data_IF_300511534607
#
_entry.id   IF_300511534607
#
_cell.length_a   1.000
_cell.length_b   1.000
_cell.length_c   1.000
_cell.angle_alpha   90.00
_cell.angle_beta   90.00
_cell.angle_gamma   90.00
#
_symmetry.space_group_name_H-M   'P 1'
#
loop_
_entity.id
_entity.type
_entity.pdbx_description
1 polymer ?
2 non-polymer ?
3 non-polymer ?
4 water ?
#
# COMPACT_ATOMS: atom_id res chain seq x y z
N UNK A 4 -14.66 -26.74 7.34
CA UNK A 4 -14.08 -25.86 6.27
C UNK A 4 -12.91 -25.07 6.86
N UNK A 5 -11.65 -25.38 6.50
CA UNK A 5 -10.48 -24.81 7.16
C UNK A 5 -10.29 -23.31 6.86
N UNK A 6 -9.65 -22.60 7.77
CA UNK A 6 -9.31 -21.17 7.58
C UNK A 6 -8.09 -21.06 6.69
N UNK A 7 -8.07 -20.11 5.74
CA UNK A 7 -6.95 -20.02 4.83
C UNK A 7 -5.70 -19.48 5.50
N UNK A 8 -4.55 -19.85 4.93
CA UNK A 8 -3.20 -19.41 5.37
C UNK A 8 -2.73 -18.34 4.38
N UNK A 9 -3.33 -18.31 3.19
CA UNK A 9 -2.99 -17.37 2.10
C UNK A 9 -4.26 -17.02 1.33
N UNK A 10 -4.36 -15.78 0.85
CA UNK A 10 -5.46 -15.32 -0.03
C UNK A 10 -4.80 -14.63 -1.23
N UNK A 11 -5.54 -14.44 -2.29
CA UNK A 11 -5.08 -13.60 -3.41
C UNK A 11 -5.95 -12.37 -3.43
N UNK A 12 -5.28 -11.27 -3.70
CA UNK A 12 -5.88 -9.92 -3.71
C UNK A 12 -5.61 -9.32 -5.08
N UNK A 13 -6.67 -8.89 -5.73
CA UNK A 13 -6.61 -8.08 -6.95
C UNK A 13 -6.67 -6.61 -6.55
N UNK A 14 -5.76 -5.83 -7.10
CA UNK A 14 -5.71 -4.35 -7.00
C UNK A 14 -5.81 -3.80 -8.41
N UNK A 15 -6.80 -2.95 -8.62
CA UNK A 15 -7.00 -2.25 -9.90
C UNK A 15 -6.90 -0.77 -9.67
N UNK A 16 -6.25 -0.04 -10.57
CA UNK A 16 -6.33 1.43 -10.55
C UNK A 16 -6.58 1.90 -11.98
N UNK A 17 -7.60 2.74 -12.11
CA UNK A 17 -7.96 3.29 -13.43
C UNK A 17 -8.42 4.72 -13.29
N UNK A 18 -7.71 5.64 -13.92
CA UNK A 18 -8.20 7.01 -14.15
C UNK A 18 -9.07 6.93 -15.41
N UNK A 19 -10.37 7.07 -15.23
CA UNK A 19 -11.39 6.83 -16.26
C UNK A 19 -11.53 8.06 -17.16
N UNK A 20 -10.85 9.17 -16.86
CA UNK A 20 -10.92 10.37 -17.71
C UNK A 20 -12.34 10.92 -17.86
N UNK A 21 -13.16 10.77 -16.82
CA UNK A 21 -14.52 11.34 -16.73
C UNK A 21 -15.42 10.77 -17.84
N UNK A 22 -15.08 9.58 -18.35
CA UNK A 22 -15.85 8.94 -19.43
C UNK A 22 -16.36 7.61 -18.90
N UNK A 23 -17.57 7.21 -19.32
CA UNK A 23 -18.09 5.89 -18.96
C UNK A 23 -17.19 4.82 -19.54
N UNK A 24 -17.15 3.65 -18.89
CA UNK A 24 -16.30 2.57 -19.37
C UNK A 24 -16.94 1.93 -20.59
N UNK A 25 -16.20 1.13 -21.36
CA UNK A 25 -16.81 0.32 -22.42
C UNK A 25 -17.60 -0.87 -21.83
N UNK A 26 -18.33 -1.60 -22.67
CA UNK A 26 -19.27 -2.65 -22.18
C UNK A 26 -18.47 -3.80 -21.57
N UNK A 27 -17.24 -4.04 -22.01
CA UNK A 27 -16.42 -5.14 -21.47
C UNK A 27 -15.11 -4.65 -20.87
N UNK A 28 -14.86 -4.97 -19.59
CA UNK A 28 -13.63 -4.55 -18.86
C UNK A 28 -13.03 -5.79 -18.16
N UNK A 29 -13.48 -6.97 -18.55
CA UNK A 29 -13.03 -8.27 -17.94
C UNK A 29 -11.50 -8.47 -18.01
N UNK A 30 -10.84 -7.96 -19.07
CA UNK A 30 -9.36 -8.00 -19.25
C UNK A 30 -8.67 -7.48 -17.99
N UNK A 31 -9.21 -6.41 -17.42
CA UNK A 31 -8.64 -5.76 -16.22
C UNK A 31 -8.56 -6.78 -15.10
N UNK A 32 -9.69 -7.40 -14.79
CA UNK A 32 -9.82 -8.30 -13.61
C UNK A 32 -9.09 -9.60 -13.89
N UNK A 33 -8.80 -9.89 -15.14
CA UNK A 33 -8.08 -11.12 -15.54
C UNK A 33 -6.57 -10.86 -15.64
N UNK A 34 -6.12 -9.64 -15.43
CA UNK A 34 -4.67 -9.31 -15.50
C UNK A 34 -4.15 -9.70 -16.89
N UNK A 35 -4.87 -9.27 -17.93
CA UNK A 35 -4.53 -9.51 -19.35
C UNK A 35 -4.12 -8.19 -20.00
N UNK A 36 -3.05 -8.22 -20.82
CA UNK A 36 -2.61 -7.06 -21.59
C UNK A 36 -1.11 -7.10 -21.63
N UNK A 37 -0.48 -6.02 -21.17
CA UNK A 37 0.98 -5.84 -21.16
C UNK A 37 1.52 -6.02 -19.74
N UNK A 38 2.80 -6.35 -19.62
CA UNK A 38 3.50 -6.42 -18.36
C UNK A 38 3.58 -7.84 -17.85
N UNK A 39 3.55 -7.98 -16.53
CA UNK A 39 3.51 -9.29 -15.84
C UNK A 39 2.03 -9.70 -15.75
N UNK A 40 1.61 -10.59 -16.66
CA UNK A 40 0.19 -10.99 -16.80
C UNK A 40 -0.07 -12.34 -16.15
N UNK A 41 -1.35 -12.62 -15.94
CA UNK A 41 -1.85 -13.81 -15.25
C UNK A 41 -2.01 -14.92 -16.29
N UNK A 42 -1.66 -16.14 -15.89
CA UNK A 42 -1.80 -17.33 -16.75
C UNK A 42 -3.28 -17.57 -17.11
N UNK A 43 -3.52 -17.93 -18.37
CA UNK A 43 -4.87 -18.23 -18.91
C UNK A 43 -5.53 -19.29 -18.03
N UNK A 44 -4.74 -20.23 -17.51
CA UNK A 44 -5.25 -21.41 -16.80
C UNK A 44 -5.90 -20.97 -15.47
N UNK A 45 -5.68 -19.72 -15.05
CA UNK A 45 -6.22 -19.18 -13.78
C UNK A 45 -7.52 -18.39 -14.00
N UNK A 46 -7.96 -18.22 -15.24
CA UNK A 46 -9.02 -17.23 -15.56
C UNK A 46 -10.29 -17.47 -14.75
N UNK A 47 -10.65 -18.73 -14.45
CA UNK A 47 -11.93 -18.99 -13.76
C UNK A 47 -11.75 -18.91 -12.25
N UNK A 48 -10.52 -18.81 -11.79
CA UNK A 48 -10.21 -18.86 -10.34
C UNK A 48 -10.40 -17.46 -9.80
N UNK A 49 -11.36 -17.24 -8.89
CA UNK A 49 -11.58 -15.89 -8.36
C UNK A 49 -10.45 -15.55 -7.39
N UNK A 50 -10.11 -14.27 -7.36
CA UNK A 50 -9.32 -13.69 -6.25
C UNK A 50 -10.26 -13.68 -5.06
N UNK A 51 -9.68 -13.68 -3.88
CA UNK A 51 -10.45 -13.68 -2.63
C UNK A 51 -11.04 -12.31 -2.42
N UNK A 52 -10.24 -11.28 -2.72
CA UNK A 52 -10.60 -9.85 -2.50
C UNK A 52 -10.24 -9.10 -3.78
N UNK A 53 -11.15 -8.26 -4.29
CA UNK A 53 -10.89 -7.32 -5.38
C UNK A 53 -11.03 -5.91 -4.85
N UNK A 54 -9.99 -5.10 -5.02
CA UNK A 54 -9.97 -3.68 -4.58
C UNK A 54 -9.79 -2.87 -5.84
N UNK A 55 -10.78 -2.02 -6.13
CA UNK A 55 -10.87 -1.25 -7.40
C UNK A 55 -10.77 0.24 -7.09
N UNK A 56 -9.66 0.88 -7.47
CA UNK A 56 -9.44 2.31 -7.27
C UNK A 56 -9.69 2.99 -8.59
N UNK A 57 -10.57 3.96 -8.58
CA UNK A 57 -10.76 4.79 -9.78
C UNK A 57 -10.50 6.26 -9.45
N UNK A 58 -10.18 7.01 -10.50
CA UNK A 58 -9.97 8.47 -10.46
C UNK A 58 -10.69 9.04 -11.67
N UNK A 59 -11.10 10.30 -11.56
CA UNK A 59 -11.90 10.92 -12.63
C UNK A 59 -13.09 10.01 -12.97
N UNK A 60 -13.71 9.39 -11.98
CA UNK A 60 -14.79 8.41 -12.18
C UNK A 60 -16.12 9.17 -12.30
N UNK A 61 -16.80 9.10 -13.46
CA UNK A 61 -18.04 9.85 -13.69
C UNK A 61 -19.30 9.12 -13.24
N UNK A 62 -19.16 7.88 -12.81
CA UNK A 62 -20.31 7.00 -12.50
C UNK A 62 -20.79 7.25 -11.06
N UNK A 63 -22.05 6.94 -10.82
CA UNK A 63 -22.56 6.82 -9.44
C UNK A 63 -21.93 5.57 -8.84
N UNK A 64 -21.95 5.46 -7.51
CA UNK A 64 -21.46 4.26 -6.82
C UNK A 64 -22.30 3.09 -7.33
N UNK A 65 -23.62 3.30 -7.43
CA UNK A 65 -24.54 2.24 -7.88
C UNK A 65 -24.14 1.76 -9.29
N UNK A 66 -23.98 2.70 -10.21
CA UNK A 66 -23.64 2.36 -11.62
C UNK A 66 -22.35 1.54 -11.66
N UNK A 67 -21.35 1.94 -10.90
CA UNK A 67 -20.01 1.28 -10.93
C UNK A 67 -20.10 -0.09 -10.27
N UNK A 68 -20.78 -0.20 -9.14
CA UNK A 68 -20.98 -1.50 -8.47
C UNK A 68 -21.66 -2.52 -9.40
N UNK A 69 -22.68 -2.06 -10.13
CA UNK A 69 -23.40 -2.85 -11.16
C UNK A 69 -22.37 -3.45 -12.13
N UNK A 70 -21.57 -2.58 -12.75
CA UNK A 70 -20.58 -2.98 -13.77
C UNK A 70 -19.54 -3.91 -13.14
N UNK A 71 -19.04 -3.58 -11.94
CA UNK A 71 -18.00 -4.42 -11.34
C UNK A 71 -18.55 -5.81 -11.05
N UNK A 72 -19.64 -5.89 -10.28
CA UNK A 72 -20.19 -7.19 -9.84
C UNK A 72 -20.53 -8.10 -11.04
N UNK A 73 -21.18 -7.53 -12.07
CA UNK A 73 -21.52 -8.24 -13.33
C UNK A 73 -20.24 -8.80 -13.96
N UNK A 74 -19.21 -7.98 -14.09
CA UNK A 74 -17.92 -8.33 -14.72
C UNK A 74 -17.31 -9.52 -13.97
N UNK A 75 -17.25 -9.46 -12.64
CA UNK A 75 -16.69 -10.57 -11.84
C UNK A 75 -17.58 -11.81 -11.97
N UNK A 76 -18.89 -11.62 -11.91
CA UNK A 76 -19.82 -12.78 -12.06
C UNK A 76 -19.63 -13.44 -13.44
N UNK A 77 -19.49 -12.66 -14.50
CA UNK A 77 -19.26 -13.23 -15.84
C UNK A 77 -17.94 -14.02 -15.85
N UNK A 78 -16.89 -13.52 -15.22
CA UNK A 78 -15.56 -14.20 -15.23
C UNK A 78 -15.63 -15.50 -14.43
N UNK A 79 -16.20 -15.43 -13.23
CA UNK A 79 -15.96 -16.42 -12.16
C UNK A 79 -17.20 -17.25 -11.90
N UNK A 80 -18.37 -16.76 -12.32
CA UNK A 80 -19.70 -17.30 -11.92
C UNK A 80 -19.92 -17.16 -10.42
N UNK A 81 -19.20 -16.26 -9.75
CA UNK A 81 -19.38 -15.95 -8.30
C UNK A 81 -20.00 -14.56 -8.17
N UNK A 82 -20.99 -14.44 -7.29
CA UNK A 82 -21.61 -13.15 -6.94
C UNK A 82 -20.83 -12.58 -5.77
N UNK A 83 -20.05 -11.53 -6.02
CA UNK A 83 -19.17 -10.98 -4.97
C UNK A 83 -20.00 -10.12 -4.01
N UNK A 84 -19.62 -10.12 -2.75
CA UNK A 84 -20.22 -9.26 -1.71
C UNK A 84 -19.48 -7.95 -1.66
N UNK A 85 -20.21 -6.86 -1.46
CA UNK A 85 -19.59 -5.53 -1.32
C UNK A 85 -19.13 -5.37 0.12
N UNK A 86 -17.84 -5.21 0.34
CA UNK A 86 -17.23 -4.97 1.67
C UNK A 86 -17.33 -3.48 2.02
N UNK A 87 -16.97 -2.64 1.05
CA UNK A 87 -16.90 -1.19 1.29
C UNK A 87 -16.84 -0.48 -0.05
N UNK A 88 -17.37 0.72 -0.06
CA UNK A 88 -17.27 1.65 -1.19
C UNK A 88 -17.20 3.06 -0.60
N UNK A 89 -16.22 3.82 -1.02
CA UNK A 89 -16.04 5.19 -0.52
C UNK A 89 -15.58 6.07 -1.68
N UNK A 90 -16.23 7.23 -1.83
CA UNK A 90 -15.97 8.19 -2.92
C UNK A 90 -15.65 9.55 -2.30
N UNK A 91 -14.54 10.17 -2.73
CA UNK A 91 -14.27 11.60 -2.50
C UNK A 91 -14.22 12.23 -3.88
N UNK A 92 -15.17 13.11 -4.17
CA UNK A 92 -15.25 13.78 -5.48
C UNK A 92 -15.33 12.70 -6.54
N UNK A 93 -14.30 12.53 -7.36
CA UNK A 93 -14.34 11.55 -8.46
C UNK A 93 -13.28 10.48 -8.20
N UNK A 94 -12.87 10.37 -6.95
CA UNK A 94 -11.90 9.33 -6.48
C UNK A 94 -12.63 8.26 -5.67
N UNK A 95 -12.53 7.01 -6.10
CA UNK A 95 -13.43 5.99 -5.54
C UNK A 95 -12.64 4.73 -5.24
N UNK A 96 -13.02 4.08 -4.15
CA UNK A 96 -12.48 2.74 -3.82
C UNK A 96 -13.68 1.81 -3.60
N UNK A 97 -13.60 0.62 -4.21
CA UNK A 97 -14.59 -0.47 -4.02
C UNK A 97 -13.83 -1.69 -3.55
N UNK A 98 -14.30 -2.33 -2.48
CA UNK A 98 -13.76 -3.62 -2.01
C UNK A 98 -14.85 -4.67 -2.13
N UNK A 99 -14.56 -5.69 -2.93
CA UNK A 99 -15.45 -6.84 -3.16
C UNK A 99 -14.77 -8.09 -2.64
N UNK A 100 -15.54 -9.00 -2.06
CA UNK A 100 -14.95 -10.28 -1.59
C UNK A 100 -15.85 -11.46 -1.91
N UNK A 101 -15.23 -12.64 -2.02
CA UNK A 101 -15.95 -13.94 -2.13
C UNK A 101 -17.01 -13.99 -1.03
N UNK A 102 -18.21 -14.54 -1.30
CA UNK A 102 -19.20 -14.70 -0.24
C UNK A 102 -18.73 -15.58 0.92
N UNK A 103 -17.87 -16.55 0.67
CA UNK A 103 -17.36 -17.43 1.77
C UNK A 103 -16.56 -16.61 2.78
N UNK A 104 -16.16 -15.38 2.46
CA UNK A 104 -15.32 -14.53 3.34
C UNK A 104 -16.15 -13.57 4.18
N UNK A 105 -17.46 -13.57 4.01
CA UNK A 105 -18.32 -12.57 4.68
C UNK A 105 -18.09 -12.53 6.21
N UNK A 106 -17.95 -13.71 6.81
CA UNK A 106 -17.83 -13.89 8.29
C UNK A 106 -16.36 -13.96 8.70
N UNK A 107 -15.44 -13.70 7.77
CA UNK A 107 -13.98 -13.58 8.05
C UNK A 107 -13.60 -12.09 8.10
N UNK A 108 -14.46 -11.26 7.54
CA UNK A 108 -14.21 -9.81 7.37
C UNK A 108 -14.98 -9.02 8.43
N UNK A 109 -14.27 -8.15 9.14
CA UNK A 109 -14.88 -7.34 10.22
C UNK A 109 -14.08 -6.02 10.33
N UNK A 110 -14.50 -5.13 11.20
CA UNK A 110 -13.74 -3.89 11.51
C UNK A 110 -13.48 -3.11 10.22
N UNK A 111 -14.51 -2.96 9.41
CA UNK A 111 -14.39 -2.21 8.13
C UNK A 111 -14.36 -0.73 8.45
N UNK A 112 -13.32 -0.05 7.98
CA UNK A 112 -13.17 1.43 8.10
C UNK A 112 -13.01 2.02 6.70
N UNK A 113 -13.51 3.24 6.52
CA UNK A 113 -13.35 4.02 5.27
C UNK A 113 -12.97 5.41 5.71
N UNK A 114 -12.14 6.06 4.91
CA UNK A 114 -11.79 7.47 5.15
C UNK A 114 -11.32 8.09 3.86
N UNK A 115 -11.16 9.39 3.88
CA UNK A 115 -10.65 10.16 2.73
C UNK A 115 -9.80 11.29 3.30
N UNK A 116 -8.82 11.72 2.52
CA UNK A 116 -8.04 12.94 2.76
C UNK A 116 -8.16 13.80 1.51
N UNK A 117 -8.45 15.08 1.71
CA UNK A 117 -8.39 16.09 0.66
C UNK A 117 -7.02 16.76 0.72
N UNK A 118 -6.28 16.79 -0.38
CA UNK A 118 -4.91 17.38 -0.32
C UNK A 118 -4.95 18.84 -0.82
N UNK A 119 -3.94 19.64 -0.45
CA UNK A 119 -3.81 21.01 -0.97
C UNK A 119 -4.58 22.02 -0.14
N UNK A 120 -4.42 23.31 -0.46
CA UNK A 120 -5.02 24.46 0.28
C UNK A 120 -5.56 25.46 -0.77
N UNK A 121 -6.82 25.89 -0.62
CA UNK A 121 -7.48 26.98 -1.40
C UNK A 121 -7.53 26.60 -2.90
N UNK A 122 -6.71 27.24 -3.74
CA UNK A 122 -6.40 26.84 -5.15
C UNK A 122 -6.43 25.32 -5.30
N UNK A 123 -5.57 24.64 -4.52
CA UNK A 123 -5.10 23.24 -4.72
C UNK A 123 -5.99 22.26 -3.94
N UNK A 124 -6.98 22.76 -3.17
CA UNK A 124 -8.05 21.92 -2.55
C UNK A 124 -9.28 21.95 -3.47
N UNK A 125 -9.71 20.79 -3.98
CA UNK A 125 -10.99 20.72 -4.72
C UNK A 125 -11.13 19.47 -5.57
N UNK A 126 -10.03 18.80 -5.94
CA UNK A 126 -10.27 17.51 -6.63
C UNK A 126 -9.27 16.35 -6.39
N UNK A 127 -8.13 16.63 -5.74
CA UNK A 127 -7.07 15.63 -5.47
C UNK A 127 -7.16 15.17 -4.01
N UNK A 128 -6.73 13.93 -3.75
CA UNK A 128 -6.67 13.39 -2.39
C UNK A 128 -6.70 11.89 -2.48
N UNK A 129 -7.24 11.25 -1.46
CA UNK A 129 -7.18 9.79 -1.37
C UNK A 129 -8.43 9.29 -0.69
N UNK A 130 -8.85 8.11 -1.07
CA UNK A 130 -9.81 7.33 -0.28
C UNK A 130 -9.12 6.06 0.21
N UNK A 131 -9.63 5.51 1.29
CA UNK A 131 -9.10 4.25 1.79
C UNK A 131 -10.11 3.39 2.48
N UNK A 132 -9.74 2.14 2.61
CA UNK A 132 -10.56 1.11 3.26
C UNK A 132 -9.58 0.28 4.07
N UNK A 133 -9.97 -0.07 5.28
CA UNK A 133 -9.30 -1.15 6.03
C UNK A 133 -10.30 -2.14 6.58
N UNK A 134 -9.82 -3.33 6.88
CA UNK A 134 -10.63 -4.33 7.60
C UNK A 134 -9.71 -5.42 8.09
N UNK A 135 -10.25 -6.24 8.96
CA UNK A 135 -9.63 -7.48 9.42
C UNK A 135 -10.12 -8.61 8.54
N UNK A 136 -9.22 -9.45 8.10
CA UNK A 136 -9.55 -10.72 7.46
C UNK A 136 -9.02 -11.79 8.42
N UNK A 137 -9.89 -12.41 9.20
CA UNK A 137 -9.47 -13.27 10.33
C UNK A 137 -8.46 -12.49 11.17
N UNK A 138 -7.24 -12.99 11.38
CA UNK A 138 -6.29 -12.35 12.29
C UNK A 138 -5.40 -11.33 11.60
N UNK A 139 -5.68 -11.03 10.34
CA UNK A 139 -4.79 -10.21 9.50
C UNK A 139 -5.49 -8.89 9.18
N UNK A 140 -4.77 -7.79 9.35
CA UNK A 140 -5.30 -6.44 9.05
C UNK A 140 -4.85 -6.08 7.64
N UNK A 141 -5.79 -5.54 6.86
CA UNK A 141 -5.57 -5.16 5.45
C UNK A 141 -5.96 -3.68 5.28
N UNK A 142 -5.08 -2.89 4.70
CA UNK A 142 -5.37 -1.50 4.34
C UNK A 142 -5.19 -1.26 2.88
N UNK A 143 -5.97 -0.33 2.32
CA UNK A 143 -6.01 -0.08 0.87
C UNK A 143 -6.22 1.40 0.70
N UNK A 144 -5.32 2.01 -0.07
CA UNK A 144 -5.36 3.47 -0.32
C UNK A 144 -5.37 3.68 -1.83
N UNK A 145 -6.39 4.40 -2.31
CA UNK A 145 -6.50 4.87 -3.70
C UNK A 145 -6.24 6.38 -3.66
N UNK A 146 -5.13 6.86 -4.18
CA UNK A 146 -4.83 8.31 -4.21
C UNK A 146 -4.75 8.82 -5.64
N UNK A 147 -5.30 10.01 -5.86
CA UNK A 147 -5.11 10.82 -7.09
C UNK A 147 -4.26 12.01 -6.68
N UNK A 148 -2.98 12.00 -6.99
CA UNK A 148 -2.05 13.03 -6.52
C UNK A 148 -1.98 14.15 -7.56
N UNK A 149 -1.25 15.19 -7.20
CA UNK A 149 -1.16 16.42 -8.01
C UNK A 149 -0.60 16.03 -9.37
N UNK A 150 -1.15 16.59 -10.43
CA UNK A 150 -0.70 16.37 -11.82
C UNK A 150 0.41 17.35 -12.21
N UNK A 151 1.06 17.05 -13.31
CA UNK A 151 2.05 17.95 -13.90
C UNK A 151 3.44 17.45 -13.68
N UNK A 152 4.24 17.41 -14.75
CA UNK A 152 5.64 16.97 -14.71
C UNK A 152 6.48 17.74 -13.70
N UNK A 153 6.14 19.01 -13.49
CA UNK A 153 6.93 19.99 -12.68
C UNK A 153 6.61 19.82 -11.18
N UNK A 154 5.60 19.04 -10.82
CA UNK A 154 5.07 19.02 -9.42
C UNK A 154 5.37 17.74 -8.64
N UNK A 155 6.54 17.17 -8.81
CA UNK A 155 6.86 15.91 -8.07
C UNK A 155 6.91 16.23 -6.57
N UNK A 156 7.43 17.39 -6.19
CA UNK A 156 7.52 17.74 -4.75
C UNK A 156 6.11 17.82 -4.14
N UNK A 157 5.16 18.43 -4.87
CA UNK A 157 3.74 18.53 -4.45
C UNK A 157 3.19 17.12 -4.24
N UNK A 158 3.45 16.22 -5.20
CA UNK A 158 2.99 14.82 -5.07
C UNK A 158 3.55 14.23 -3.77
N UNK A 159 4.82 14.46 -3.48
CA UNK A 159 5.46 13.88 -2.27
C UNK A 159 4.76 14.45 -1.03
N UNK A 160 4.39 15.72 -1.08
CA UNK A 160 3.68 16.39 0.03
C UNK A 160 2.29 15.78 0.15
N UNK A 161 1.60 15.52 -0.97
CA UNK A 161 0.25 14.90 -0.99
C UNK A 161 0.36 13.54 -0.29
N UNK A 162 1.32 12.73 -0.71
CA UNK A 162 1.60 11.43 -0.06
C UNK A 162 1.74 11.57 1.47
N UNK A 163 2.55 12.53 1.95
CA UNK A 163 2.76 12.67 3.41
C UNK A 163 1.42 13.05 4.06
N UNK A 164 0.70 14.01 3.49
CA UNK A 164 -0.62 14.41 4.05
C UNK A 164 -1.57 13.21 4.13
N UNK A 165 -1.62 12.42 3.08
CA UNK A 165 -2.52 11.24 3.05
C UNK A 165 -2.11 10.26 4.18
N UNK A 166 -0.81 9.97 4.22
CA UNK A 166 -0.16 9.07 5.20
C UNK A 166 -0.53 9.51 6.61
N UNK A 167 -0.43 10.80 6.89
CA UNK A 167 -0.67 11.36 8.25
C UNK A 167 -2.14 11.34 8.62
N UNK A 168 -3.03 11.68 7.71
CA UNK A 168 -4.40 12.09 8.08
C UNK A 168 -5.44 11.04 7.70
N UNK A 169 -5.10 10.03 6.90
CA UNK A 169 -6.06 8.98 6.59
C UNK A 169 -6.26 8.13 7.85
N UNK A 170 -7.50 8.07 8.34
CA UNK A 170 -7.88 7.46 9.63
C UNK A 170 -8.47 6.08 9.37
N UNK A 171 -7.60 5.09 9.26
CA UNK A 171 -8.00 3.70 9.00
C UNK A 171 -7.41 2.86 10.11
N UNK A 172 -7.93 1.67 10.27
CA UNK A 172 -7.32 0.65 11.12
C UNK A 172 -7.63 0.93 12.56
N UNK A 173 -6.87 0.34 13.45
CA UNK A 173 -7.21 0.28 14.90
C UNK A 173 -6.84 1.61 15.52
N UNK A 174 -7.87 2.44 15.96
CA UNK A 174 -7.63 3.78 16.57
C UNK A 174 -6.81 3.67 17.86
N UNK A 175 -6.79 2.44 18.49
CA UNK A 175 -5.95 2.27 19.71
C UNK A 175 -4.47 2.35 19.37
N UNK A 176 -4.11 2.16 18.09
CA UNK A 176 -2.70 2.27 17.60
C UNK A 176 -2.37 3.75 17.42
N UNK A 177 -2.56 4.55 18.46
CA UNK A 177 -2.60 6.02 18.32
C UNK A 177 -1.26 6.59 17.87
N UNK A 178 -0.07 6.09 18.23
CA UNK A 178 1.17 6.67 17.71
C UNK A 178 1.44 6.37 16.23
N UNK A 179 0.65 5.48 15.64
CA UNK A 179 0.99 4.89 14.32
C UNK A 179 0.07 5.43 13.23
N UNK A 180 0.69 5.83 12.14
CA UNK A 180 -0.03 6.19 10.89
C UNK A 180 -0.33 4.91 10.10
N UNK A 181 -1.01 5.07 8.96
CA UNK A 181 -1.42 3.89 8.16
C UNK A 181 -0.20 3.08 7.71
N UNK A 182 1.01 3.64 7.64
CA UNK A 182 2.18 2.85 7.16
C UNK A 182 2.64 1.85 8.24
N UNK A 183 2.00 1.80 9.40
CA UNK A 183 2.31 0.79 10.45
C UNK A 183 1.08 0.05 10.95
N UNK A 184 -0.13 0.36 10.48
CA UNK A 184 -1.36 -0.19 11.12
C UNK A 184 -1.76 -1.54 10.56
N UNK A 185 -1.16 -1.97 9.43
CA UNK A 185 -1.68 -3.12 8.69
C UNK A 185 -0.61 -4.17 8.44
N UNK A 186 -1.01 -5.44 8.55
CA UNK A 186 -0.18 -6.55 8.11
C UNK A 186 0.25 -6.32 6.66
N UNK A 187 -0.72 -5.91 5.84
CA UNK A 187 -0.50 -5.60 4.41
C UNK A 187 -1.23 -4.30 4.08
N UNK A 188 -0.47 -3.36 3.51
CA UNK A 188 -0.98 -2.04 3.07
C UNK A 188 -0.73 -1.95 1.57
N UNK A 189 -1.77 -1.73 0.79
CA UNK A 189 -1.66 -1.54 -0.67
C UNK A 189 -1.99 -0.08 -0.93
N UNK A 190 -1.09 0.62 -1.63
CA UNK A 190 -1.31 2.03 -1.99
C UNK A 190 -1.14 2.14 -3.48
N UNK A 191 -2.18 2.62 -4.12
CA UNK A 191 -2.29 2.62 -5.58
C UNK A 191 -3.03 3.92 -5.95
N UNK A 192 -3.08 4.13 -7.25
CA UNK A 192 -3.90 5.22 -7.81
C UNK A 192 -3.23 5.84 -9.01
N UNK A 193 -3.74 6.99 -9.38
CA UNK A 193 -3.06 7.90 -10.32
C UNK A 193 -2.13 8.77 -9.48
N UNK A 194 -0.92 8.27 -9.25
CA UNK A 194 0.09 8.95 -8.43
C UNK A 194 0.71 10.09 -9.22
N UNK A 195 0.63 10.05 -10.55
CA UNK A 195 0.86 11.22 -11.43
C UNK A 195 2.33 11.56 -11.58
N UNK A 196 3.23 10.68 -11.13
CA UNK A 196 4.68 10.86 -11.38
C UNK A 196 4.95 10.62 -12.87
N UNK A 197 5.82 11.44 -13.43
CA UNK A 197 6.07 11.45 -14.87
C UNK A 197 7.47 10.96 -15.18
N UNK A 198 7.67 10.67 -16.46
CA UNK A 198 8.99 10.41 -17.06
C UNK A 198 9.61 11.77 -17.34
N UNK A 199 10.60 12.14 -16.53
CA UNK A 199 11.25 13.48 -16.57
C UNK A 199 12.34 13.46 -17.65
N UNK A 200 11.95 13.75 -18.89
CA UNK A 200 12.86 13.89 -20.02
C UNK A 200 12.45 15.18 -20.69
N UNK A 201 13.33 15.77 -21.51
CA UNK A 201 12.99 17.02 -22.18
C UNK A 201 11.81 16.78 -23.10
N UNK A 202 10.93 17.78 -23.23
CA UNK A 202 9.65 17.68 -23.99
C UNK A 202 9.92 17.46 -25.48
N UNK A 203 11.09 17.91 -25.97
CA UNK A 203 11.51 17.74 -27.39
C UNK A 203 11.98 16.29 -27.64
N UNK A 204 12.11 15.47 -26.59
CA UNK A 204 12.35 14.01 -26.73
C UNK A 204 11.04 13.20 -26.87
N UNK A 205 9.88 13.85 -26.99
CA UNK A 205 8.59 13.14 -26.99
C UNK A 205 8.59 12.02 -28.04
N UNK A 206 9.00 12.31 -29.26
CA UNK A 206 8.86 11.31 -30.34
C UNK A 206 9.85 10.20 -30.06
N UNK A 207 11.02 10.51 -29.49
CA UNK A 207 12.05 9.50 -29.13
C UNK A 207 11.45 8.58 -28.07
N UNK A 208 10.82 9.15 -27.06
CA UNK A 208 10.12 8.34 -26.02
C UNK A 208 9.09 7.38 -26.66
N UNK A 209 8.27 7.89 -27.56
CA UNK A 209 7.24 7.10 -28.25
C UNK A 209 7.88 5.92 -29.00
N UNK A 210 8.97 6.17 -29.72
CA UNK A 210 9.65 5.11 -30.51
C UNK A 210 10.28 4.08 -29.55
N UNK A 211 10.79 4.50 -28.38
CA UNK A 211 11.23 3.53 -27.33
C UNK A 211 10.06 2.66 -26.85
N UNK A 212 8.92 3.30 -26.61
CA UNK A 212 7.70 2.54 -26.20
C UNK A 212 7.29 1.55 -27.30
N UNK A 213 7.31 1.94 -28.57
CA UNK A 213 6.94 1.01 -29.66
C UNK A 213 7.91 -0.18 -29.73
N UNK A 214 9.15 -0.01 -29.33
CA UNK A 214 10.17 -1.09 -29.31
C UNK A 214 10.13 -1.86 -27.98
N UNK A 215 9.24 -1.50 -27.07
CA UNK A 215 9.13 -2.15 -25.72
C UNK A 215 10.46 -2.05 -24.96
N UNK A 216 11.15 -0.93 -25.15
CA UNK A 216 12.47 -0.66 -24.52
C UNK A 216 12.20 0.40 -23.47
N UNK A 217 11.97 -0.04 -22.25
CA UNK A 217 11.46 0.85 -21.17
C UNK A 217 12.60 1.27 -20.26
N UNK A 218 13.78 0.65 -20.34
CA UNK A 218 14.86 0.86 -19.35
C UNK A 218 15.24 2.35 -19.24
N UNK A 219 15.49 3.03 -20.36
CA UNK A 219 15.96 4.43 -20.40
C UNK A 219 14.79 5.35 -20.02
N UNK A 220 13.57 4.87 -20.06
CA UNK A 220 12.41 5.69 -19.62
C UNK A 220 12.23 5.55 -18.11
N UNK A 221 12.22 4.31 -17.61
CA UNK A 221 12.10 4.04 -16.15
C UNK A 221 13.22 4.71 -15.35
N UNK A 222 14.43 4.83 -15.90
CA UNK A 222 15.57 5.52 -15.21
C UNK A 222 15.22 6.99 -14.98
N UNK A 223 14.21 7.53 -15.65
CA UNK A 223 13.75 8.94 -15.46
C UNK A 223 12.35 9.03 -14.86
N UNK A 224 11.76 7.90 -14.50
CA UNK A 224 10.44 7.89 -13.81
C UNK A 224 10.60 8.58 -12.45
N UNK A 225 9.78 9.60 -12.19
CA UNK A 225 9.93 10.40 -10.96
C UNK A 225 9.60 9.56 -9.74
N UNK A 226 8.70 8.61 -9.82
CA UNK A 226 8.36 7.84 -8.61
C UNK A 226 9.58 6.98 -8.27
N UNK A 227 10.15 6.27 -9.25
CA UNK A 227 11.35 5.45 -8.98
C UNK A 227 12.47 6.34 -8.42
N UNK A 228 12.75 7.49 -9.02
CA UNK A 228 13.91 8.33 -8.63
C UNK A 228 13.62 8.95 -7.27
N UNK A 229 12.42 9.47 -7.04
CA UNK A 229 12.07 10.02 -5.70
C UNK A 229 12.16 8.94 -4.60
N UNK A 230 11.67 7.74 -4.89
CA UNK A 230 11.75 6.58 -3.96
C UNK A 230 13.23 6.27 -3.67
N UNK A 231 14.07 6.27 -4.70
CA UNK A 231 15.49 5.90 -4.55
C UNK A 231 16.20 6.93 -3.65
N UNK A 232 15.76 8.19 -3.67
CA UNK A 232 16.34 9.26 -2.83
C UNK A 232 15.59 9.40 -1.50
N UNK A 233 14.65 8.49 -1.21
CA UNK A 233 13.92 8.40 0.07
C UNK A 233 13.09 9.66 0.26
N UNK A 234 12.52 10.16 -0.82
CA UNK A 234 11.71 11.41 -0.74
C UNK A 234 10.24 11.04 -0.54
N UNK A 235 9.87 9.80 -0.84
CA UNK A 235 8.45 9.37 -0.89
C UNK A 235 8.40 7.84 -0.83
N UNK A 236 7.31 7.30 -0.31
CA UNK A 236 7.01 5.86 -0.27
C UNK A 236 8.20 5.08 0.34
N UNK A 237 8.78 5.63 1.39
CA UNK A 237 9.88 4.93 2.09
C UNK A 237 9.31 3.64 2.66
N UNK A 238 10.02 2.53 2.40
CA UNK A 238 9.76 1.16 2.91
C UNK A 238 8.59 0.50 2.20
N UNK A 239 8.16 1.05 1.05
CA UNK A 239 7.13 0.41 0.19
C UNK A 239 7.86 -0.35 -0.91
N UNK A 240 7.16 -1.34 -1.49
CA UNK A 240 7.64 -2.17 -2.62
C UNK A 240 6.81 -1.83 -3.86
N UNK A 241 7.40 -2.03 -5.05
CA UNK A 241 6.68 -1.95 -6.30
C UNK A 241 7.32 -3.05 -7.15
N UNK A 242 6.49 -3.81 -7.85
CA UNK A 242 6.93 -4.84 -8.83
C UNK A 242 7.60 -4.10 -10.00
N UNK A 243 8.56 -4.74 -10.65
CA UNK A 243 9.21 -4.19 -11.86
C UNK A 243 8.12 -3.89 -12.89
N UNK A 244 8.21 -2.74 -13.53
CA UNK A 244 7.29 -2.28 -14.59
C UNK A 244 7.78 -2.83 -15.93
N UNK A 245 6.93 -3.60 -16.59
CA UNK A 245 7.27 -4.25 -17.88
C UNK A 245 6.15 -3.97 -18.88
N UNK A 246 5.34 -2.95 -18.61
CA UNK A 246 4.24 -2.52 -19.50
C UNK A 246 4.51 -1.09 -19.97
N UNK A 247 3.95 -0.72 -21.10
CA UNK A 247 4.13 0.65 -21.66
C UNK A 247 3.53 1.66 -20.69
N UNK A 248 4.04 2.90 -20.70
CA UNK A 248 3.39 4.01 -20.00
C UNK A 248 1.88 4.03 -20.21
N UNK A 249 1.13 4.31 -19.14
CA UNK A 249 -0.34 4.14 -19.15
C UNK A 249 -1.03 5.46 -19.43
N UNK A 250 -0.25 6.50 -19.70
CA UNK A 250 -0.77 7.88 -19.90
C UNK A 250 0.21 8.57 -20.85
N UNK A 251 -0.19 9.51 -21.70
CA UNK A 251 -1.54 9.97 -21.96
C UNK A 251 -1.91 9.48 -23.36
N UNK A 252 -2.99 8.72 -23.46
CA UNK A 252 -3.42 8.14 -24.76
C UNK A 252 -4.48 9.03 -25.40
N UNK A 253 -4.52 9.01 -26.72
CA UNK A 253 -5.71 9.40 -27.49
C UNK A 253 -6.80 8.38 -27.15
N UNK A 254 -8.00 8.84 -26.89
CA UNK A 254 -9.16 7.97 -26.57
C UNK A 254 -9.56 7.15 -27.81
N UNK A 255 -10.05 5.93 -27.56
CA UNK A 255 -10.68 4.97 -28.52
C UNK A 255 -9.62 4.26 -29.36
N UNK A 256 -8.33 4.51 -29.16
CA UNK A 256 -7.27 3.64 -29.67
C UNK A 256 -6.27 3.45 -28.55
N UNK A 257 -5.28 2.56 -28.67
CA UNK A 257 -4.05 2.64 -27.83
C UNK A 257 -2.85 2.94 -28.71
N UNK A 258 -3.08 3.36 -29.95
CA UNK A 258 -2.01 3.45 -30.98
C UNK A 258 -1.26 4.77 -30.86
N UNK A 259 -1.81 5.73 -30.10
CA UNK A 259 -1.26 7.10 -30.09
C UNK A 259 -1.18 7.63 -28.66
N UNK A 260 0.00 8.12 -28.33
CA UNK A 260 0.17 8.98 -27.14
C UNK A 260 -0.10 10.41 -27.55
N UNK A 261 -0.97 11.09 -26.79
CA UNK A 261 -1.32 12.52 -26.95
C UNK A 261 -0.55 13.31 -25.91
N UNK A 262 0.61 13.83 -26.29
CA UNK A 262 1.54 14.47 -25.34
C UNK A 262 1.64 15.99 -25.50
N UNK A 263 1.20 16.52 -26.66
CA UNK A 263 1.39 17.94 -27.05
C UNK A 263 0.57 18.85 -26.11
N UNK A 264 1.09 20.05 -25.83
CA UNK A 264 0.38 21.03 -24.98
C UNK A 264 -0.84 21.53 -25.75
N UNK A 265 -1.96 21.66 -25.05
CA UNK A 265 -3.27 22.08 -25.58
C UNK A 265 -3.90 23.02 -24.55
N UNK A 266 -4.86 23.86 -24.95
CA UNK A 266 -5.61 24.64 -23.95
C UNK A 266 -6.13 23.69 -22.87
N UNK A 267 -6.71 22.55 -23.27
CA UNK A 267 -7.31 21.56 -22.35
C UNK A 267 -6.28 21.01 -21.34
N UNK A 268 -4.97 21.12 -21.58
CA UNK A 268 -3.97 20.64 -20.59
C UNK A 268 -3.36 21.79 -19.79
N UNK A 269 -3.93 23.00 -19.86
CA UNK A 269 -3.27 24.18 -19.27
C UNK A 269 -1.97 24.49 -19.95
N UNK A 270 -1.85 24.13 -21.23
CA UNK A 270 -0.66 24.34 -22.08
C UNK A 270 0.53 23.58 -21.49
N UNK A 271 0.25 22.39 -20.94
CA UNK A 271 1.25 21.47 -20.36
C UNK A 271 1.46 20.29 -21.30
N UNK A 272 2.71 19.88 -21.49
CA UNK A 272 3.05 18.62 -22.16
C UNK A 272 2.73 17.50 -21.20
N UNK A 273 2.24 16.41 -21.75
CA UNK A 273 2.07 15.15 -20.98
C UNK A 273 2.88 14.08 -21.70
N UNK A 274 4.19 14.08 -21.54
CA UNK A 274 5.04 12.98 -22.06
C UNK A 274 4.54 11.66 -21.50
N UNK A 275 4.59 10.57 -22.29
CA UNK A 275 4.19 9.24 -21.82
C UNK A 275 4.81 8.96 -20.47
N UNK A 276 3.96 8.52 -19.54
CA UNK A 276 4.37 8.35 -18.14
C UNK A 276 3.62 7.18 -17.50
N UNK A 277 4.26 6.61 -16.49
CA UNK A 277 3.61 5.60 -15.64
C UNK A 277 2.92 6.31 -14.47
N UNK A 278 1.79 6.95 -14.76
CA UNK A 278 1.01 7.69 -13.75
C UNK A 278 0.36 6.74 -12.76
N UNK A 279 0.06 5.53 -13.21
CA UNK A 279 -0.93 4.64 -12.58
C UNK A 279 -0.22 3.45 -11.96
N UNK A 280 -0.19 3.38 -10.63
CA UNK A 280 0.81 2.55 -9.94
C UNK A 280 0.15 1.78 -8.80
N UNK A 281 0.80 0.68 -8.43
CA UNK A 281 0.42 -0.13 -7.24
C UNK A 281 1.70 -0.40 -6.46
N UNK A 282 1.71 0.01 -5.20
CA UNK A 282 2.81 -0.27 -4.25
C UNK A 282 2.21 -0.94 -3.01
N UNK A 283 3.06 -1.60 -2.25
CA UNK A 283 2.60 -2.21 -1.00
C UNK A 283 3.69 -2.16 0.06
N UNK A 284 3.27 -2.37 1.28
CA UNK A 284 4.17 -2.51 2.42
C UNK A 284 3.49 -3.50 3.35
N UNK A 285 4.17 -4.58 3.64
CA UNK A 285 3.70 -5.62 4.55
C UNK A 285 4.67 -5.66 5.73
N UNK A 286 4.18 -6.13 6.86
CA UNK A 286 5.01 -6.30 8.07
C UNK A 286 6.14 -7.26 7.73
N UNK A 287 7.27 -7.11 8.43
CA UNK A 287 8.44 -7.95 8.16
C UNK A 287 8.14 -9.44 8.26
N UNK A 288 8.66 -10.21 7.30
CA UNK A 288 8.57 -11.71 7.25
C UNK A 288 7.12 -12.19 7.18
N UNK A 289 6.22 -11.39 6.60
CA UNK A 289 4.88 -11.90 6.20
C UNK A 289 4.96 -12.17 4.70
N UNK A 290 4.40 -13.31 4.29
CA UNK A 290 4.38 -13.70 2.86
C UNK A 290 3.59 -12.66 2.06
N UNK A 291 4.20 -12.11 1.04
CA UNK A 291 3.46 -11.29 0.06
C UNK A 291 4.23 -11.41 -1.23
N UNK A 292 3.56 -11.86 -2.26
CA UNK A 292 4.24 -12.06 -3.58
C UNK A 292 3.34 -11.46 -4.65
N UNK A 293 3.88 -10.55 -5.41
CA UNK A 293 3.17 -9.98 -6.56
C UNK A 293 3.15 -11.03 -7.67
N UNK A 294 1.94 -11.39 -8.12
CA UNK A 294 1.70 -12.41 -9.16
C UNK A 294 1.48 -11.75 -10.53
N UNK A 295 1.06 -10.48 -10.55
CA UNK A 295 0.80 -9.78 -11.82
C UNK A 295 0.91 -8.30 -11.55
N UNK A 296 1.35 -7.59 -12.58
CA UNK A 296 1.47 -6.14 -12.57
C UNK A 296 1.57 -5.71 -14.02
N UNK A 297 0.51 -5.09 -14.49
CA UNK A 297 0.43 -4.78 -15.91
C UNK A 297 -0.69 -3.84 -16.23
N UNK A 298 -0.88 -3.60 -17.52
CA UNK A 298 -1.96 -2.71 -17.99
C UNK A 298 -2.79 -3.42 -19.06
N UNK A 299 -4.05 -3.04 -19.18
CA UNK A 299 -4.91 -3.59 -20.23
C UNK A 299 -4.56 -2.87 -21.53
N UNK A 300 -4.90 -3.51 -22.65
CA UNK A 300 -4.64 -3.02 -24.03
C UNK A 300 -5.97 -2.71 -24.73
N UNK A 301 -7.11 -3.17 -24.19
CA UNK A 301 -8.39 -3.25 -24.93
C UNK A 301 -9.47 -2.38 -24.27
N UNK A 302 -9.13 -1.57 -23.26
CA UNK A 302 -10.06 -0.62 -22.59
C UNK A 302 -9.54 0.76 -22.91
N UNK A 303 -10.24 1.48 -23.77
CA UNK A 303 -9.73 2.69 -24.49
C UNK A 303 -10.61 3.92 -24.26
N UNK A 304 -11.55 3.89 -23.32
CA UNK A 304 -12.49 5.03 -23.11
C UNK A 304 -11.77 6.21 -22.47
N UNK A 305 -10.66 5.98 -21.77
CA UNK A 305 -9.93 7.01 -21.03
C UNK A 305 -8.63 7.34 -21.75
N UNK A 306 -8.01 8.42 -21.33
CA UNK A 306 -6.62 8.77 -21.75
C UNK A 306 -5.62 8.00 -20.88
N UNK A 307 -6.09 7.21 -19.94
CA UNK A 307 -5.29 6.26 -19.13
C UNK A 307 -5.72 4.85 -19.47
N UNK A 308 -4.79 3.91 -19.46
CA UNK A 308 -5.10 2.48 -19.42
C UNK A 308 -5.19 2.03 -17.97
N UNK A 309 -6.18 1.17 -17.65
CA UNK A 309 -6.25 0.49 -16.37
C UNK A 309 -4.95 -0.27 -16.08
N UNK A 310 -4.58 -0.28 -14.81
CA UNK A 310 -3.47 -1.09 -14.27
C UNK A 310 -4.08 -2.10 -13.30
N UNK A 311 -3.55 -3.32 -13.34
CA UNK A 311 -3.85 -4.42 -12.42
C UNK A 311 -2.56 -4.84 -11.73
N UNK A 312 -2.72 -5.31 -10.51
CA UNK A 312 -1.68 -6.03 -9.77
C UNK A 312 -2.39 -7.06 -8.91
N UNK A 313 -1.82 -8.24 -8.84
CA UNK A 313 -2.35 -9.29 -7.96
C UNK A 313 -1.26 -9.75 -7.03
N UNK A 314 -1.71 -10.17 -5.86
CA UNK A 314 -0.82 -10.59 -4.80
C UNK A 314 -1.34 -11.85 -4.11
N UNK A 315 -0.41 -12.73 -3.75
CA UNK A 315 -0.61 -13.81 -2.75
C UNK A 315 -0.16 -13.26 -1.39
N UNK A 316 -1.08 -13.17 -0.42
CA UNK A 316 -0.80 -12.54 0.89
C UNK A 316 -1.05 -13.52 2.00
N UNK A 317 -0.08 -13.66 2.88
CA UNK A 317 -0.21 -14.48 4.08
C UNK A 317 -1.28 -13.88 4.98
N UNK A 318 -2.12 -14.75 5.53
CA UNK A 318 -3.18 -14.44 6.51
C UNK A 318 -3.07 -15.45 7.64
N UNK A 319 -3.54 -15.03 8.81
CA UNK A 319 -3.57 -15.88 10.02
C UNK A 319 -5.01 -16.05 10.47
N UNK A 320 -5.25 -17.10 11.28
CA UNK A 320 -6.56 -17.44 11.88
C UNK A 320 -6.90 -16.44 12.99
N UNK A 321 -8.17 -16.46 13.44
CA UNK A 321 -8.61 -15.74 14.66
C UNK A 321 -8.42 -16.71 15.84
N UNK A 322 -7.23 -16.73 16.42
CA UNK A 322 -6.76 -17.75 17.39
C UNK A 322 -7.48 -17.67 18.74
N UNK A 323 -7.98 -18.82 19.23
CA UNK A 323 -8.57 -18.97 20.59
C UNK A 323 -7.81 -20.09 21.33
N UNK A 324 -7.44 -19.83 22.57
CA UNK A 324 -6.93 -20.86 23.51
C UNK A 324 -7.79 -20.87 24.78
N UNK A 325 -7.48 -21.82 25.64
CA UNK A 325 -8.00 -22.00 27.03
C UNK A 325 -7.82 -20.68 27.78
N UNK A 326 -6.67 -20.04 27.56
CA UNK A 326 -6.25 -18.80 28.25
C UNK A 326 -6.72 -17.60 27.43
N UNK A 327 -5.83 -16.93 26.70
CA UNK A 327 -6.24 -15.80 25.86
C UNK A 327 -7.00 -16.26 24.62
N UNK A 328 -7.80 -15.38 23.98
CA UNK A 328 -8.09 -14.05 24.53
C UNK A 328 -8.91 -14.03 25.82
N UNK A 329 -8.76 -12.95 26.58
CA UNK A 329 -9.47 -12.66 27.83
C UNK A 329 -8.58 -12.73 29.05
N UNK A 330 -7.33 -13.15 28.85
CA UNK A 330 -6.30 -13.28 29.91
C UNK A 330 -4.94 -13.48 29.24
N UNK A 331 -3.90 -13.50 30.06
CA UNK A 331 -2.50 -13.74 29.59
C UNK A 331 -2.26 -15.26 29.63
N UNK A 332 -1.19 -15.70 28.99
CA UNK A 332 -0.75 -17.11 28.99
C UNK A 332 0.67 -17.10 29.56
N UNK A 333 0.83 -17.47 30.83
CA UNK A 333 2.09 -17.28 31.59
C UNK A 333 3.20 -18.12 30.94
N UNK A 334 2.87 -19.04 30.02
CA UNK A 334 3.90 -19.85 29.29
C UNK A 334 4.52 -19.04 28.17
N UNK A 335 4.02 -17.84 27.90
CA UNK A 335 4.56 -16.93 26.88
C UNK A 335 5.18 -15.69 27.49
N UNK A 336 6.29 -15.20 26.94
CA UNK A 336 6.88 -13.91 27.32
C UNK A 336 7.77 -13.41 26.17
N UNK A 337 7.80 -12.10 26.02
CA UNK A 337 8.75 -11.42 25.09
C UNK A 337 9.67 -10.52 25.91
N UNK A 338 10.97 -10.79 25.83
CA UNK A 338 12.02 -9.99 26.49
C UNK A 338 12.87 -9.29 25.43
N UNK A 339 13.21 -8.04 25.73
CA UNK A 339 14.13 -7.16 24.96
C UNK A 339 15.40 -6.91 25.80
N UNK A 340 16.55 -7.27 25.24
CA UNK A 340 17.90 -7.12 25.86
C UNK A 340 18.72 -6.12 25.05
N UNK A 341 19.58 -5.33 25.71
CA UNK A 341 20.66 -4.51 25.08
C UNK A 341 20.02 -3.64 23.98
N UNK A 342 18.85 -3.06 24.24
CA UNK A 342 18.12 -2.29 23.21
C UNK A 342 18.51 -0.82 23.28
N UNK A 343 18.63 -0.20 22.12
CA UNK A 343 18.84 1.25 22.06
C UNK A 343 18.20 1.80 20.80
N UNK A 344 17.72 3.01 20.93
CA UNK A 344 17.17 3.77 19.78
C UNK A 344 18.25 4.76 19.37
N UNK A 345 18.41 5.00 18.08
CA UNK A 345 19.29 6.05 17.53
C UNK A 345 18.34 7.02 16.85
N UNK A 346 18.26 8.27 17.30
CA UNK A 346 17.29 9.24 16.73
C UNK A 346 18.07 10.37 16.06
N UNK A 347 17.52 10.91 14.98
CA UNK A 347 18.12 12.05 14.23
C UNK A 347 17.80 13.37 14.93
N UNK A 348 16.87 13.39 15.87
CA UNK A 348 16.40 14.62 16.57
C UNK A 348 17.59 15.38 17.18
N UNK A 349 17.50 16.70 17.15
CA UNK A 349 18.48 17.59 17.81
C UNK A 349 17.99 17.94 19.22
N UNK A 350 16.80 17.46 19.61
CA UNK A 350 16.15 17.79 20.90
C UNK A 350 16.82 17.03 22.05
N UNK A 351 16.62 17.53 23.27
CA UNK A 351 17.02 16.89 24.55
C UNK A 351 15.79 16.90 25.48
N UNK A 352 14.96 15.88 25.33
CA UNK A 352 13.94 15.39 26.31
C UNK A 352 14.36 13.96 26.66
N UNK A 353 13.83 13.42 27.75
CA UNK A 353 13.88 11.96 27.99
C UNK A 353 12.89 11.30 27.01
N UNK A 354 13.15 10.05 26.68
CA UNK A 354 12.28 9.23 25.80
C UNK A 354 11.87 7.94 26.52
N UNK A 355 10.65 7.47 26.23
CA UNK A 355 10.18 6.12 26.63
C UNK A 355 9.65 5.41 25.39
N UNK A 356 9.43 4.11 25.51
CA UNK A 356 8.89 3.29 24.40
C UNK A 356 7.44 2.91 24.72
N UNK A 357 6.65 2.72 23.68
CA UNK A 357 5.35 2.00 23.79
C UNK A 357 5.42 0.80 22.85
N UNK A 358 5.01 -0.35 23.37
CA UNK A 358 4.92 -1.61 22.63
C UNK A 358 3.43 -1.82 22.37
N UNK A 359 3.04 -1.85 21.10
CA UNK A 359 1.66 -2.18 20.70
C UNK A 359 1.63 -3.46 19.89
N UNK A 360 0.71 -4.35 20.23
CA UNK A 360 0.52 -5.61 19.46
C UNK A 360 -0.81 -6.22 19.85
N UNK A 361 -1.48 -6.83 18.87
CA UNK A 361 -2.70 -7.64 19.04
C UNK A 361 -2.43 -8.83 19.98
N UNK A 362 -1.16 -9.25 20.12
CA UNK A 362 -0.78 -10.37 21.03
C UNK A 362 -0.72 -9.91 22.50
N UNK A 363 -0.91 -8.61 22.80
CA UNK A 363 -0.96 -8.07 24.20
C UNK A 363 -2.37 -7.63 24.53
N UNK A 364 -2.71 -7.62 25.81
CA UNK A 364 -4.08 -7.20 26.19
C UNK A 364 -4.19 -5.70 25.93
N UNK A 365 -3.14 -4.93 26.19
CA UNK A 365 -3.08 -3.50 25.83
C UNK A 365 -1.62 -3.08 25.71
N UNK A 366 -1.39 -1.89 25.19
CA UNK A 366 -0.01 -1.43 24.93
C UNK A 366 0.74 -1.31 26.25
N UNK A 367 2.06 -1.41 26.15
CA UNK A 367 2.99 -1.39 27.30
C UNK A 367 3.93 -0.19 27.15
N UNK A 368 4.02 0.60 28.22
CA UNK A 368 4.88 1.82 28.29
C UNK A 368 6.12 1.51 29.12
N UNK A 369 7.30 1.66 28.53
CA UNK A 369 8.60 1.38 29.20
C UNK A 369 8.91 2.54 30.15
N UNK A 370 9.90 2.32 31.01
CA UNK A 370 10.62 3.40 31.73
C UNK A 370 11.36 4.24 30.70
N UNK A 371 11.77 5.43 31.11
CA UNK A 371 12.61 6.32 30.27
C UNK A 371 13.95 5.63 30.03
N UNK A 372 14.47 5.74 28.82
CA UNK A 372 15.84 5.30 28.51
C UNK A 372 16.86 6.33 28.95
N UNK A 373 18.14 6.00 28.80
CA UNK A 373 19.27 6.92 29.15
C UNK A 373 19.89 7.46 27.86
N UNK A 374 19.81 8.77 27.71
CA UNK A 374 20.38 9.53 26.55
C UNK A 374 21.89 9.54 26.67
N UNK A 375 22.57 9.15 25.58
CA UNK A 375 24.03 9.35 25.38
C UNK A 375 24.22 10.07 24.05
N UNK A 376 25.40 10.66 23.87
CA UNK A 376 25.87 11.25 22.59
C UNK A 376 26.48 10.13 21.74
N UNK A 377 26.02 9.95 20.50
CA UNK A 377 26.68 9.11 19.48
C UNK A 377 27.91 9.80 18.91
N UNK A 378 28.87 9.02 18.40
CA UNK A 378 30.20 9.47 17.92
C UNK A 378 30.06 10.50 16.79
N UNK A 379 28.97 10.44 16.02
CA UNK A 379 28.76 11.24 14.77
C UNK A 379 27.61 12.24 14.99
N UNK A 380 27.43 12.78 16.21
CA UNK A 380 26.41 13.80 16.53
C UNK A 380 25.08 13.27 17.08
N UNK A 381 24.72 12.00 16.81
CA UNK A 381 23.36 11.41 17.01
C UNK A 381 22.95 11.36 18.48
N UNK A 382 21.64 11.31 18.73
CA UNK A 382 21.09 10.91 20.06
C UNK A 382 20.92 9.39 20.11
N UNK A 383 21.49 8.74 21.12
CA UNK A 383 21.33 7.28 21.36
C UNK A 383 20.57 7.18 22.66
N UNK A 384 19.42 6.53 22.65
CA UNK A 384 18.61 6.30 23.87
C UNK A 384 18.82 4.85 24.28
N UNK A 385 19.43 4.63 25.44
CA UNK A 385 19.78 3.27 25.92
C UNK A 385 18.66 2.80 26.83
N UNK A 386 18.13 1.62 26.56
CA UNK A 386 17.10 0.94 27.36
C UNK A 386 17.75 -0.19 28.17
N UNK A 387 18.94 -0.62 27.75
CA UNK A 387 19.67 -1.79 28.28
C UNK A 387 18.78 -3.01 28.44
N UNK A 388 18.61 -3.42 29.70
CA UNK A 388 17.89 -4.63 30.16
C UNK A 388 16.70 -4.17 30.99
N UNK A 389 16.34 -2.89 30.86
CA UNK A 389 15.30 -2.20 31.67
C UNK A 389 13.91 -2.41 31.05
N UNK A 390 13.81 -2.83 29.78
CA UNK A 390 12.49 -2.90 29.09
C UNK A 390 11.60 -3.95 29.75
N UNK A 391 10.29 -3.66 29.92
CA UNK A 391 9.38 -4.56 30.62
C UNK A 391 9.21 -5.88 29.83
N UNK A 392 8.90 -6.95 30.57
CA UNK A 392 8.66 -8.28 29.99
C UNK A 392 7.25 -8.27 29.44
N UNK A 393 7.06 -8.52 28.14
CA UNK A 393 5.72 -8.45 27.49
C UNK A 393 5.03 -9.81 27.69
N UNK A 394 3.74 -9.74 28.03
CA UNK A 394 2.93 -10.90 28.46
C UNK A 394 1.89 -11.16 27.38
N UNK A 395 2.19 -12.06 26.43
CA UNK A 395 1.24 -12.31 25.34
C UNK A 395 0.02 -13.05 25.89
N UNK A 396 -1.08 -12.93 25.14
CA UNK A 396 -2.41 -13.48 25.47
C UNK A 396 -2.42 -14.98 25.17
N UNK A 397 -1.56 -15.42 24.28
CA UNK A 397 -1.51 -16.82 23.80
C UNK A 397 -0.03 -17.21 23.67
N UNK A 398 0.36 -18.40 24.12
CA UNK A 398 1.77 -18.81 24.19
C UNK A 398 2.07 -19.76 23.04
N UNK A 399 1.02 -20.26 22.38
CA UNK A 399 1.17 -21.28 21.32
C UNK A 399 2.10 -20.66 20.27
N UNK A 400 3.22 -21.33 19.96
CA UNK A 400 4.15 -20.82 18.95
C UNK A 400 3.51 -20.66 17.58
N UNK A 401 2.50 -21.45 17.24
CA UNK A 401 1.77 -21.36 15.93
C UNK A 401 1.07 -19.99 15.83
N UNK A 402 0.70 -19.43 16.96
CA UNK A 402 0.16 -18.05 17.00
C UNK A 402 1.31 -17.04 17.13
N UNK A 403 2.15 -17.23 18.14
CA UNK A 403 2.97 -16.10 18.64
C UNK A 403 4.03 -15.78 17.58
N UNK A 404 4.57 -16.77 16.89
CA UNK A 404 5.66 -16.53 15.93
C UNK A 404 5.11 -15.77 14.71
N UNK A 405 3.79 -15.70 14.53
CA UNK A 405 3.16 -14.98 13.40
C UNK A 405 2.84 -13.54 13.78
N UNK A 406 3.18 -13.13 15.00
CA UNK A 406 2.76 -11.78 15.49
C UNK A 406 3.86 -10.77 15.22
N UNK A 407 3.53 -9.51 15.48
CA UNK A 407 4.45 -8.36 15.33
C UNK A 407 4.29 -7.41 16.51
N UNK A 408 5.37 -6.72 16.87
CA UNK A 408 5.33 -5.68 17.93
C UNK A 408 5.63 -4.35 17.26
N UNK A 409 4.68 -3.44 17.30
CA UNK A 409 4.88 -2.03 16.88
C UNK A 409 5.57 -1.30 18.03
N UNK A 410 6.58 -0.51 17.70
CA UNK A 410 7.34 0.28 18.70
C UNK A 410 7.18 1.75 18.35
N UNK A 411 6.79 2.55 19.34
CA UNK A 411 6.90 4.02 19.27
C UNK A 411 7.89 4.50 20.32
N UNK A 412 8.76 5.40 19.95
CA UNK A 412 9.62 6.10 20.94
C UNK A 412 9.04 7.49 21.11
N UNK A 413 8.69 7.84 22.36
CA UNK A 413 7.93 9.07 22.67
C UNK A 413 8.72 9.96 23.63
N UNK A 414 8.62 11.26 23.42
CA UNK A 414 9.13 12.30 24.32
C UNK A 414 8.36 12.22 25.64
N UNK A 415 9.06 12.13 26.77
CA UNK A 415 8.44 12.26 28.11
C UNK A 415 7.77 13.63 28.26
N UNK A 416 8.36 14.69 27.71
CA UNK A 416 7.87 16.09 27.87
C UNK A 416 6.55 16.27 27.10
N UNK A 417 6.46 15.74 25.89
CA UNK A 417 5.31 16.05 25.00
C UNK A 417 4.41 14.82 24.79
N UNK A 418 4.90 13.61 25.04
CA UNK A 418 4.20 12.33 24.72
C UNK A 418 3.96 12.23 23.20
N UNK A 419 4.75 12.96 22.54
CA UNK A 419 4.64 12.85 21.07
C UNK A 419 5.64 11.79 20.59
N UNK A 420 5.13 10.93 19.57
CA UNK A 420 6.04 9.93 18.94
C UNK A 420 7.12 10.64 18.12
N UNK A 421 8.38 10.26 18.32
CA UNK A 421 9.52 10.69 17.50
C UNK A 421 9.86 9.64 16.44
N UNK A 422 9.32 8.43 16.57
CA UNK A 422 9.67 7.34 15.65
C UNK A 422 8.82 6.12 15.90
N UNK A 423 8.44 5.47 14.83
CA UNK A 423 7.60 4.25 14.84
C UNK A 423 8.29 3.19 14.00
N UNK A 424 8.18 1.96 14.45
CA UNK A 424 8.72 0.82 13.72
C UNK A 424 8.02 -0.45 14.09
N UNK A 425 8.51 -1.56 13.59
CA UNK A 425 7.81 -2.85 13.71
C UNK A 425 8.84 -3.98 13.74
N UNK A 426 8.66 -4.89 14.68
CA UNK A 426 9.53 -6.08 14.90
C UNK A 426 8.70 -7.35 14.68
N UNK A 427 9.14 -8.25 13.82
CA UNK A 427 8.50 -9.56 13.59
C UNK A 427 8.90 -10.51 14.73
N UNK A 428 7.96 -11.31 15.18
CA UNK A 428 8.24 -12.40 16.14
C UNK A 428 8.49 -13.74 15.41
N UNK A 429 8.62 -13.69 14.08
CA UNK A 429 8.95 -14.87 13.22
C UNK A 429 10.43 -15.19 13.37
N UNK A 430 10.84 -15.59 14.59
CA UNK A 430 12.28 -15.74 14.95
C UNK A 430 12.85 -17.07 14.45
N UNK A 431 14.15 -17.12 14.29
CA UNK A 431 14.91 -18.35 13.93
C UNK A 431 14.89 -19.35 15.08
N UNK A 432 14.64 -18.89 16.30
CA UNK A 432 14.72 -19.71 17.54
C UNK A 432 13.88 -19.07 18.61
N UNK A 433 13.38 -19.89 19.53
CA UNK A 433 12.76 -19.42 20.80
C UNK A 433 13.77 -19.67 21.94
N UNK A 434 13.58 -18.98 23.06
CA UNK A 434 14.40 -19.13 24.29
C UNK A 434 15.86 -18.84 23.95
N UNK A 435 16.10 -17.97 22.95
CA UNK A 435 17.44 -17.66 22.39
C UNK A 435 17.49 -16.16 22.16
N UNK A 436 18.54 -15.49 22.66
CA UNK A 436 18.74 -14.05 22.36
C UNK A 436 19.08 -13.90 20.88
N UNK A 437 18.33 -13.09 20.15
CA UNK A 437 18.52 -12.94 18.69
C UNK A 437 18.50 -11.45 18.37
N UNK A 438 19.29 -11.00 17.39
CA UNK A 438 19.24 -9.60 17.01
C UNK A 438 17.83 -9.23 16.49
N UNK A 439 17.39 -8.02 16.85
CA UNK A 439 16.22 -7.37 16.23
C UNK A 439 16.63 -5.98 15.77
N UNK A 440 15.83 -5.48 14.83
CA UNK A 440 16.11 -4.22 14.13
C UNK A 440 14.81 -3.73 13.49
N UNK A 441 14.56 -2.42 13.62
CA UNK A 441 13.60 -1.73 12.74
C UNK A 441 14.11 -0.34 12.49
N UNK A 442 13.95 0.18 11.27
CA UNK A 442 14.02 1.64 11.09
C UNK A 442 12.86 2.28 11.84
N UNK A 443 13.05 3.54 12.19
CA UNK A 443 12.00 4.35 12.82
C UNK A 443 11.65 5.47 11.89
N UNK A 444 10.36 5.67 11.71
CA UNK A 444 9.83 6.76 10.85
C UNK A 444 8.89 7.61 11.71
N UNK A 445 8.67 8.84 11.25
CA UNK A 445 7.57 9.68 11.78
C UNK A 445 7.03 10.49 10.61
N UNK A 446 5.70 10.49 10.43
CA UNK A 446 5.09 11.04 9.20
C UNK A 446 5.76 10.36 8.00
N UNK A 447 6.15 9.10 8.15
CA UNK A 447 6.66 8.28 7.04
C UNK A 447 8.04 8.72 6.58
N UNK A 448 8.73 9.57 7.34
CA UNK A 448 10.13 9.97 7.08
C UNK A 448 11.04 9.27 8.09
N UNK A 449 12.24 8.89 7.68
CA UNK A 449 13.23 8.25 8.61
C UNK A 449 13.61 9.21 9.72
N UNK A 450 13.49 8.75 10.97
CA UNK A 450 13.82 9.56 12.16
C UNK A 450 14.85 8.83 13.02
N UNK A 451 15.20 7.60 12.66
CA UNK A 451 16.09 6.85 13.55
C UNK A 451 16.05 5.37 13.32
N UNK A 452 16.52 4.64 14.31
CA UNK A 452 16.64 3.16 14.28
C UNK A 452 16.40 2.65 15.67
N UNK A 453 15.88 1.44 15.76
CA UNK A 453 15.77 0.72 17.04
C UNK A 453 16.38 -0.66 16.81
N UNK A 454 17.31 -1.02 17.68
CA UNK A 454 17.98 -2.34 17.55
C UNK A 454 18.32 -2.86 18.95
N UNK A 455 18.53 -4.17 19.01
CA UNK A 455 18.76 -4.84 20.30
C UNK A 455 18.68 -6.32 20.09
N UNK A 456 18.25 -7.01 21.13
CA UNK A 456 18.03 -8.45 21.05
C UNK A 456 16.65 -8.75 21.65
N UNK A 457 16.08 -9.85 21.20
CA UNK A 457 14.78 -10.37 21.67
C UNK A 457 15.06 -11.79 22.19
N UNK A 458 14.30 -12.22 23.23
CA UNK A 458 14.26 -13.59 23.77
C UNK A 458 12.77 -13.92 23.88
N UNK A 459 12.29 -14.83 22.93
CA UNK A 459 10.86 -15.19 22.88
C UNK A 459 10.64 -16.56 23.53
N UNK A 460 9.75 -16.59 24.52
CA UNK A 460 9.26 -17.84 25.17
C UNK A 460 7.87 -18.17 24.61
N UNK A 461 7.72 -19.37 24.05
CA UNK A 461 6.39 -19.93 23.66
C UNK A 461 6.18 -21.19 24.49
N UNK A 462 5.03 -21.82 24.36
CA UNK A 462 4.65 -23.05 25.11
C UNK A 462 5.47 -24.25 24.61
N UNK A 463 6.21 -24.14 23.51
CA UNK A 463 7.00 -25.29 23.00
C UNK A 463 8.48 -25.12 23.32
X LIG B 1 -18.19 -8.79 5.05
X LIG B 1 -18.51 -8.64 3.73
X LIG B 1 -19.30 -7.59 3.30
X LIG B 1 -19.77 -6.68 4.22
X LIG B 1 -21.24 -5.84 8.36
X LIG B 1 -22.06 -4.97 8.28
X LIG B 1 -21.58 -7.10 8.99
X LIG B 1 -19.86 -5.56 7.77
X LIG B 1 -18.72 -6.27 8.54
X LIG B 1 -20.02 -5.80 6.39
X LIG B 1 -19.47 -6.80 5.57
X LIG B 1 -17.90 -9.80 2.54
X LIG B 1 -18.67 -7.89 5.99
X LIG C 1 -1.06 -11.06 11.08
X LIG C 1 -1.76 -12.01 10.22
X LIG C 1 0.65 -11.34 10.80
X LIG C 1 -1.06 -11.72 12.74
X LIG D 1 -0.36 -5.75 15.19
X LIG D 1 -0.36 -6.71 16.38
X LIG D 1 -1.28 -4.33 15.76
X LIG D 1 1.24 -5.00 15.16
X LIG E 1 9.66 -0.82 9.44
X LIG E 1 8.22 -0.61 9.79
X LIG E 1 9.80 -0.80 7.67
X LIG E 1 10.00 -2.55 9.70
#
# INVERSE_FOLDING_TARGET
SMEQPEPDMITIFIGTWNMGNAPPPKKITSWFLSKGQGKTRDDSADYIPHDIYVIGTQEDPLSEKEWLEILKHSLQEITSVTFKTVAIHTLWNIRIVVLAKPEHENRISHICTDNVKTGIANTLGNKGAVGVSFMFNGTSLGFVNSHLTSGSEKKLRRNQNYMNILRFLALGDKKLSPFNITHRFTHLFWFGDLNYRVDLPTWEAETIIQKIKQQQYADLLSHDQLLTERREQKVFLHFEEEEITFAPTYRFERLTRDKYAYTKQKATGMKYNLPSWCDRVLWKSYPLVHVVCQSYGSTSDIMTSDHSPVFATFEAGVTSQFVSKNGPGTVDSQGQIEFLRCYATLKTKSQTKFYLEFHSSCLESFVKSQEGENEEGSEGELVVKFGETLPKLKPIISDPEYLLDQHILISIKSSDSDESYGEGCIALRLEATETQLPIYTPLTHHGELTGHFQGEIKLQTSQ
W0M C4 C5 C6 C7 C8 O1 N C1 C O C2 CL C3
DMS S O C1 C2
DMS S O C1 C2
DMS S O C1 C2
#
